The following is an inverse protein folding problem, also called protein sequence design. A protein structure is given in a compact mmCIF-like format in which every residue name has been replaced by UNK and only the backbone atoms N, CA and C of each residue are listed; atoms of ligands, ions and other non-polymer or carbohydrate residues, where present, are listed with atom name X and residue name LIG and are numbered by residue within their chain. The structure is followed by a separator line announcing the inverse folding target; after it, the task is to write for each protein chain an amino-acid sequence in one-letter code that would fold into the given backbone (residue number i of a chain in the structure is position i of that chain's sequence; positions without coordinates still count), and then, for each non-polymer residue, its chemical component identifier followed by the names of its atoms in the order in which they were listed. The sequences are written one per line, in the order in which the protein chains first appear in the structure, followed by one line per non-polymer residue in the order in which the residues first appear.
data_IF_858922931495
#
_entry.id   IF_858922931495
#
_cell.length_a   1.000
_cell.length_b   1.000
_cell.length_c   1.000
_cell.angle_alpha   90.00
_cell.angle_beta   90.00
_cell.angle_gamma   90.00
#
_symmetry.space_group_name_H-M   'P 1'
#
loop_
_entity.id
_entity.type
_entity.pdbx_description
1 polymer ?
#
# COMPACT_ATOMS: atom_id res chain seq x y z
N UNK A 1 13.65 -23.56 43.30
CA UNK A 1 12.78 -23.94 42.35
C UNK A 1 13.70 -22.81 41.26
N UNK A 2 14.02 -23.38 40.00
CA UNK A 2 14.57 -22.76 38.73
C UNK A 2 13.83 -21.19 38.54
N UNK A 3 15.79 -20.46 38.77
CA UNK A 3 15.15 -19.23 38.30
C UNK A 3 14.64 -18.62 36.52
N UNK A 4 13.72 -18.43 36.66
CA UNK A 4 13.32 -18.36 35.10
C UNK A 4 13.72 -16.61 34.87
N UNK A 5 15.13 -16.69 33.68
CA UNK A 5 15.80 -15.90 32.95
C UNK A 5 15.02 -15.60 31.97
N UNK A 6 14.49 -14.80 32.07
CA UNK A 6 13.35 -14.33 30.61
C UNK A 6 14.33 -13.46 29.38
N UNK A 7 15.15 -13.87 29.09
CA UNK A 7 16.23 -12.77 28.01
C UNK A 7 15.50 -12.51 26.52
N UNK A 8 14.90 -11.46 26.62
CA UNK A 8 14.35 -10.50 25.72
C UNK A 8 15.71 -9.62 24.82
N UNK A 9 16.16 -10.58 24.19
CA UNK A 9 17.23 -9.83 22.86
C UNK A 9 16.83 -8.43 22.92
N UNK A 10 17.95 -7.56 22.73
CA UNK A 10 17.79 -6.46 22.38
C UNK A 10 18.25 -6.05 20.72
N UNK A 11 16.88 -6.45 19.75
CA UNK A 11 16.96 -6.11 18.68
C UNK A 11 17.60 -4.40 18.31
N UNK A 12 18.78 -4.64 18.09
CA UNK A 12 19.68 -3.21 17.46
C UNK A 12 19.66 -3.11 15.90
N UNK A 13 19.05 -1.84 15.28
CA UNK A 13 18.64 -1.11 14.21
C UNK A 13 19.92 -0.65 14.03
N UNK A 14 20.46 -1.28 12.70
CA UNK A 14 21.92 -0.50 12.30
C UNK A 14 21.38 0.57 11.02
N UNK A 15 21.61 1.66 11.49
CA UNK A 15 20.91 2.60 10.23
C UNK A 15 22.20 3.09 9.41
N UNK A 16 21.86 2.36 8.16
CA UNK A 16 22.69 2.52 6.51
C UNK A 16 22.60 3.97 6.32
N UNK A 17 23.44 4.36 6.39
CA UNK A 17 23.79 5.42 5.86
C UNK A 17 24.23 5.40 4.58
N UNK A 18 23.49 5.29 3.22
CA UNK A 18 23.67 5.61 1.48
C UNK A 18 23.63 6.42 1.27
N UNK A 19 24.23 7.32 0.99
CA UNK A 19 24.67 8.77 -0.25
C UNK A 19 24.29 8.16 -1.30
N UNK A 20 23.32 8.28 -2.18
CA UNK A 20 22.99 8.23 -3.89
C UNK A 20 23.43 9.72 -4.25
N UNK A 21 24.73 10.23 -4.77
CA UNK A 21 24.40 11.57 -5.36
C UNK A 21 24.09 11.80 -7.34
N UNK A 22 23.68 12.87 -7.68
CA UNK A 22 23.55 13.17 -9.00
C UNK A 22 22.80 11.91 -10.03
N UNK A 23 22.39 12.47 -11.00
CA UNK A 23 22.13 13.54 -11.85
C UNK A 23 20.85 14.10 -12.52
N UNK A 24 20.59 15.02 -12.79
CA UNK A 24 19.17 15.69 -13.62
C UNK A 24 20.15 15.35 -15.00
N UNK A 25 18.01 15.13 -15.89
CA UNK A 25 18.17 15.21 -16.74
C UNK A 25 18.31 14.20 -17.87
N UNK A 26 16.63 14.22 -18.70
CA UNK A 26 16.59 14.04 -19.55
C UNK A 26 15.15 13.61 -19.72
N UNK A 27 14.07 14.37 -20.18
CA UNK A 27 12.44 14.39 -19.98
C UNK A 27 12.35 13.52 -21.93
N UNK A 28 12.72 11.93 -21.33
CA UNK A 28 12.65 10.62 -21.83
C UNK A 28 10.61 10.49 -21.70
N UNK A 29 9.66 11.20 -22.64
CA UNK A 29 8.57 11.05 -22.84
C UNK A 29 8.51 9.33 -23.27
N UNK A 30 8.25 8.72 -22.67
CA UNK A 30 8.53 7.11 -22.50
C UNK A 30 6.75 7.06 -22.21
N UNK A 31 6.23 6.52 -22.75
CA UNK A 31 4.84 6.00 -22.37
C UNK A 31 4.59 4.77 -22.03
N UNK A 32 5.51 4.25 -21.12
CA UNK A 32 5.67 3.31 -20.46
C UNK A 32 4.58 3.36 -19.30
N UNK A 33 3.19 2.47 -19.84
CA UNK A 33 2.28 1.97 -18.91
C UNK A 33 3.31 1.55 -17.54
N UNK A 34 3.43 2.23 -16.54
CA UNK A 34 3.87 2.16 -15.59
C UNK A 34 3.10 0.72 -14.59
N UNK A 35 2.87 -0.16 -14.79
CA UNK A 35 1.95 -1.03 -13.82
C UNK A 35 2.51 -0.92 -12.43
N UNK A 36 1.67 -0.17 -11.52
CA UNK A 36 2.59 -0.24 -10.22
C UNK A 36 1.76 -1.30 -9.29
N UNK A 37 2.68 -1.93 -8.42
CA UNK A 37 2.24 -2.91 -7.59
C UNK A 37 1.88 -2.25 -6.03
N UNK A 38 1.02 -2.78 -5.47
CA UNK A 38 1.03 -1.81 -3.80
C UNK A 38 0.14 -3.19 -3.33
N UNK A 39 0.46 -3.92 -1.89
CA UNK A 39 0.29 -4.64 -1.31
C UNK A 39 -0.94 -3.47 0.24
N UNK A 40 -2.03 -3.90 -0.17
CA UNK A 40 -2.99 -2.62 1.04
C UNK A 40 -3.91 -3.93 1.18
N UNK A 41 -4.49 -3.10 3.04
CA UNK A 41 -5.69 -3.90 3.50
C UNK A 41 -7.34 -3.36 2.87
N UNK A 42 -7.91 -4.04 2.65
CA UNK A 42 -9.20 -3.53 2.18
C UNK A 42 -9.82 -3.12 3.49
N UNK A 43 -10.48 -1.45 3.50
CA UNK A 43 -11.22 -0.88 4.38
C UNK A 43 -12.58 -0.96 3.82
N UNK A 44 -13.01 -1.08 2.80
CA UNK A 44 -14.32 -1.08 2.18
C UNK A 44 -14.68 -0.62 1.32
N UNK A 45 -16.17 -0.39 0.81
CA UNK A 45 -16.17 -0.35 -0.18
C UNK A 45 -17.74 0.88 -0.02
N UNK A 46 -17.49 2.16 -0.74
CA UNK A 46 -18.88 3.12 -0.93
C UNK A 46 -19.49 3.52 -1.92
N UNK A 47 -20.67 3.55 -2.90
CA UNK A 47 -21.14 3.52 -4.09
C UNK A 47 -20.27 2.74 -4.92
N UNK A 48 -19.23 3.61 -5.82
CA UNK A 48 -18.04 2.82 -6.93
C UNK A 48 -16.93 2.98 -6.75
N UNK A 49 -16.77 3.65 -4.84
CA UNK A 49 -15.04 3.68 -4.39
C UNK A 49 -14.76 2.49 -3.73
N UNK A 50 -13.90 2.07 -3.73
CA UNK A 50 -13.17 1.06 -2.65
C UNK A 50 -11.91 1.88 -2.38
N UNK A 51 -11.70 1.05 -1.04
CA UNK A 51 -10.97 2.03 -0.16
C UNK A 51 -10.10 1.19 0.54
N UNK A 52 -8.71 1.47 0.58
CA UNK A 52 -7.51 0.77 1.09
C UNK A 52 -6.55 1.22 1.70
N UNK A 53 -5.75 0.61 2.93
CA UNK A 53 -4.71 1.49 3.53
C UNK A 53 -3.63 0.33 2.96
N UNK A 54 -2.56 1.19 2.82
CA UNK A 54 -1.33 0.23 2.44
C UNK A 54 -0.21 0.25 3.95
N UNK A 55 0.69 -0.28 4.02
CA UNK A 55 1.67 -0.55 5.03
C UNK A 55 2.65 0.75 5.50
N UNK A 56 2.38 2.01 4.62
CA UNK A 56 2.28 3.14 5.20
C UNK A 56 1.25 4.46 5.55
N UNK A 57 0.67 3.80 5.86
CA UNK A 57 -1.07 4.00 6.44
C UNK A 57 -1.43 5.64 5.49
N UNK A 58 -1.32 5.04 4.23
CA UNK A 58 -1.57 5.93 2.93
C UNK A 58 -2.81 5.50 3.17
N UNK A 59 -3.76 6.33 2.32
CA UNK A 59 -4.94 5.94 2.07
C UNK A 59 -5.28 5.93 0.33
N UNK A 60 -5.35 5.06 -0.15
CA UNK A 60 -6.16 4.08 -1.31
C UNK A 60 -6.98 4.46 -1.91
N UNK A 61 -7.61 5.12 -3.06
CA UNK A 61 -9.20 4.85 -3.33
C UNK A 61 -9.26 4.27 -5.02
N UNK A 62 -9.82 3.45 -5.42
CA UNK A 62 -10.09 3.27 -6.30
C UNK A 62 -11.52 3.37 -6.98
N UNK A 63 -11.81 3.84 -8.28
CA UNK A 63 -13.01 4.02 -8.42
C UNK A 63 -13.51 2.93 -9.57
N UNK A 64 -12.54 2.41 -11.00
CA UNK A 64 -12.52 1.80 -11.86
C UNK A 64 -11.37 0.23 -11.35
N UNK A 65 -12.54 -0.81 -11.11
CA UNK A 65 -12.13 -2.18 -10.86
C UNK A 65 -11.69 -2.65 -11.93
N UNK A 66 -11.12 -3.59 -12.52
CA UNK A 66 -11.27 -4.52 -13.27
C UNK A 66 -12.31 -5.68 -13.09
N UNK A 67 -12.97 -5.65 -13.82
CA UNK A 67 -14.41 -6.80 -14.13
C UNK A 67 -13.93 -7.75 -13.81
N UNK A 68 -12.74 -8.39 -13.99
CA UNK A 68 -12.89 -10.01 -13.46
C UNK A 68 -12.27 -9.80 -11.99
N UNK A 69 -12.01 -8.83 -11.53
CA UNK A 69 -11.72 -8.85 -9.68
C UNK A 69 -13.43 -8.44 -9.20
N UNK A 70 -14.21 -7.74 -9.66
CA UNK A 70 -15.47 -7.55 -9.30
C UNK A 70 -16.28 -9.08 -8.92
N UNK A 71 -15.76 -9.84 -10.23
CA UNK A 71 -16.44 -11.38 -10.56
C UNK A 71 -16.19 -11.87 -9.19
N UNK A 72 -14.11 -12.22 -9.06
CA UNK A 72 -14.47 -13.13 -8.16
C UNK A 72 -14.14 -12.58 -6.73
N UNK A 73 -13.96 -11.63 -6.33
CA UNK A 73 -14.12 -10.93 -4.83
C UNK A 73 -15.04 -9.57 -4.96
N UNK A 74 -16.31 -10.14 -4.33
CA UNK A 74 -17.65 -9.61 -4.21
C UNK A 74 -17.64 -8.64 -3.20
N UNK A 75 -16.72 -7.97 -3.05
CA UNK A 75 -15.82 -6.75 -2.51
C UNK A 75 -17.08 -5.51 -1.80
N UNK A 76 -18.16 -5.41 -2.39
CA UNK A 76 -19.10 -4.41 -2.28
C UNK A 76 -19.93 -5.05 -0.79
N UNK A 77 -20.20 -6.49 -0.92
CA UNK A 77 -20.29 -7.11 0.44
C UNK A 77 -19.49 -6.88 1.55
N UNK A 78 -18.71 -6.63 1.58
CA UNK A 78 -17.80 -6.27 3.22
C UNK A 78 -17.49 -7.53 3.32
N UNK A 79 -17.07 -8.54 2.41
CA UNK A 79 -16.83 -10.37 3.44
C UNK A 79 -15.15 -10.13 3.37
N UNK A 80 -14.74 -8.94 3.02
CA UNK A 80 -13.12 -8.71 2.48
C UNK A 80 -12.79 -7.75 3.17
N UNK A 81 -13.32 -6.84 4.25
CA UNK A 81 -12.96 -6.01 4.88
C UNK A 81 -12.00 -6.88 5.95
N UNK A 82 -10.55 -5.73 6.35
CA UNK A 82 -9.54 -6.60 6.53
C UNK A 82 -8.52 -7.28 6.17
N UNK A 83 -8.74 -7.92 4.45
CA UNK A 83 -8.40 -8.56 3.84
C UNK A 83 -6.89 -7.99 2.97
N UNK A 84 -5.84 -8.11 2.81
CA UNK A 84 -4.79 -7.81 2.27
C UNK A 84 -4.58 -8.32 0.86
N UNK A 85 -4.42 -7.63 -0.19
CA UNK A 85 -4.50 -7.45 -1.61
C UNK A 85 -3.22 -7.19 -2.02
N UNK A 86 -2.70 -7.71 -3.50
CA UNK A 86 -2.07 -7.27 -4.15
C UNK A 86 -2.55 -6.96 -5.13
N UNK A 87 -2.85 -5.53 -5.02
CA UNK A 87 -3.33 -4.64 -6.48
C UNK A 87 -2.32 -4.02 -7.33
N UNK A 88 -2.32 -4.10 -8.73
CA UNK A 88 -1.57 -3.98 -9.46
C UNK A 88 -2.59 -2.66 -10.21
N UNK A 89 -1.96 -1.38 -10.39
CA UNK A 89 -3.11 -0.15 -10.77
C UNK A 89 -2.18 0.43 -11.92
N UNK A 90 -2.59 1.87 -12.72
CA UNK A 90 -1.73 2.37 -13.58
C UNK A 90 -1.98 4.05 -13.09
N UNK A 91 -0.72 5.16 -13.09
CA UNK A 91 -0.83 5.92 -12.33
C UNK A 91 -2.18 7.06 -12.24
N UNK A 92 -3.58 6.19 -12.19
CA UNK A 92 -4.38 7.26 -12.02
C UNK A 92 -4.40 7.24 -10.23
N UNK A 93 -4.02 8.59 -10.34
CA UNK A 93 -4.19 9.11 -8.71
C UNK A 93 -4.68 9.04 -7.64
N UNK A 94 -3.52 7.95 -6.97
CA UNK A 94 -4.08 7.47 -5.82
C UNK A 94 -3.85 9.09 -5.04
N UNK A 95 -4.78 9.68 -4.35
CA UNK A 95 -5.02 10.59 -3.54
C UNK A 95 -4.73 9.88 -2.07
N UNK A 96 -3.47 10.37 -1.85
CA UNK A 96 -2.43 10.06 -0.45
C UNK A 96 -2.83 11.15 0.49
N UNK A 97 -4.21 10.50 1.18
CA UNK A 97 -4.46 11.30 2.78
C UNK A 97 -3.97 11.48 3.36
N UNK A 98 -2.78 12.08 3.41
CA UNK A 98 -1.92 12.33 4.80
C UNK A 98 -2.39 12.29 6.05
N UNK A 99 -2.84 12.04 7.14
CA UNK A 99 -3.25 12.49 8.20
C UNK A 99 -2.28 13.62 8.45
N UNK A 100 -3.52 14.47 8.79
CA UNK A 100 -2.87 15.86 9.39
C UNK A 100 -2.62 15.51 10.89
N UNK A 101 -1.64 15.41 11.45
CA UNK A 101 -1.30 15.43 12.62
C UNK A 101 -1.68 17.00 13.37
N UNK A 102 -3.13 16.95 14.27
CA UNK A 102 -3.40 18.11 15.32
C UNK A 102 -2.28 18.25 16.14
#
# INVERSE_FOLDING_TARGET
MKNLILVCAFFSVTLLTGAKTIDSNNVGLDNTHQENKIIATFDGAEGNYFFFTDSQENALQFENIAPNVVRNYNLVAGDYIGYNFEITYNNTKIIALKRIAN
#
